data_IF_627390196378
#
_entry.id   IF_627390196378
#
_cell.length_a   1.000
_cell.length_b   1.000
_cell.length_c   1.000
_cell.angle_alpha   90.00
_cell.angle_beta   90.00
_cell.angle_gamma   90.00
#
_symmetry.space_group_name_H-M   'P 1'
#
loop_
_entity.id
_entity.type
_entity.pdbx_description
1 polymer ?
#
# COMPACT_ATOMS: atom_id res chain seq x y z
N UNK A 1 18.32 24.25 26.84
CA UNK A 1 17.60 24.81 25.95
C UNK A 1 18.12 24.27 24.70
N UNK A 2 18.77 22.84 24.17
CA UNK A 2 19.20 22.57 22.89
C UNK A 2 18.12 21.15 22.85
N UNK A 3 17.60 20.51 23.94
CA UNK A 3 17.41 19.64 23.64
C UNK A 3 15.73 19.75 23.74
N UNK A 4 15.30 20.92 24.12
CA UNK A 4 13.49 20.97 24.38
C UNK A 4 13.29 21.27 23.17
N UNK A 5 14.53 21.75 22.03
CA UNK A 5 14.10 22.40 20.64
C UNK A 5 14.04 21.43 19.72
N UNK A 6 14.94 20.26 20.01
CA UNK A 6 14.81 18.82 18.98
C UNK A 6 13.79 18.11 19.07
N UNK A 7 13.25 18.17 20.44
CA UNK A 7 11.61 17.30 20.71
C UNK A 7 10.68 18.31 20.15
N UNK A 8 10.78 19.41 20.08
CA UNK A 8 9.28 19.74 19.70
C UNK A 8 9.26 19.86 17.94
N UNK A 9 10.70 19.53 17.37
CA UNK A 9 11.19 19.67 15.66
C UNK A 9 10.52 18.20 15.29
N UNK A 10 10.28 17.15 16.31
CA UNK A 10 9.53 15.80 16.13
C UNK A 10 8.19 15.50 15.70
N UNK A 11 7.75 16.21 16.44
CA UNK A 11 6.00 16.38 17.22
C UNK A 11 5.65 17.43 15.60
N UNK A 12 6.10 18.43 15.16
CA UNK A 12 6.13 19.46 14.24
C UNK A 12 6.57 18.56 13.13
N UNK A 13 7.17 17.51 12.46
CA UNK A 13 7.75 17.08 11.78
C UNK A 13 6.36 15.86 11.54
N UNK A 14 6.21 15.15 12.64
CA UNK A 14 5.36 13.81 12.12
C UNK A 14 3.99 14.49 12.20
N UNK A 15 2.96 15.35 13.04
CA UNK A 15 2.29 16.07 12.93
C UNK A 15 1.77 16.83 11.07
N UNK A 16 3.21 17.51 10.75
CA UNK A 16 2.74 17.98 9.13
C UNK A 16 3.02 16.54 8.19
N UNK A 17 4.01 15.65 8.42
CA UNK A 17 3.75 14.61 7.39
C UNK A 17 2.91 13.55 7.42
N UNK A 18 2.12 13.42 7.91
CA UNK A 18 0.79 12.82 8.26
C UNK A 18 0.04 12.91 7.15
N UNK A 19 -0.74 11.92 6.61
CA UNK A 19 -2.10 11.73 5.98
C UNK A 19 -3.17 12.54 5.57
N UNK A 20 -3.31 13.60 5.07
CA UNK A 20 -4.82 14.27 5.64
C UNK A 20 -5.60 14.35 4.97
N UNK A 21 -5.76 13.52 3.65
CA UNK A 21 -7.38 13.40 2.68
C UNK A 21 -7.89 11.42 3.24
N UNK A 22 -7.15 10.86 3.98
CA UNK A 22 -7.81 9.68 4.53
C UNK A 22 -8.84 9.58 4.28
N UNK A 23 -9.79 10.39 5.04
CA UNK A 23 -11.48 10.37 4.89
C UNK A 23 -11.97 10.26 3.58
N UNK A 24 -11.37 11.01 2.51
CA UNK A 24 -12.00 11.27 0.75
C UNK A 24 -11.77 9.81 0.65
N UNK A 25 -9.78 9.39 0.28
CA UNK A 25 -10.08 7.88 0.25
C UNK A 25 -10.73 6.85 0.50
N UNK A 26 -11.22 6.63 1.91
CA UNK A 26 -12.17 5.89 2.31
C UNK A 26 -13.31 5.92 1.55
N UNK A 27 -13.73 6.55 1.91
CA UNK A 27 -15.34 7.61 1.09
C UNK A 27 -15.13 7.06 -0.39
N UNK A 28 -14.20 7.49 -1.05
CA UNK A 28 -14.62 7.02 -2.35
C UNK A 28 -14.14 5.73 -2.68
N UNK A 29 -12.89 4.62 -2.05
CA UNK A 29 -13.10 2.94 -1.54
C UNK A 29 -14.50 2.92 -1.34
N UNK A 30 -15.25 3.00 -0.52
CA UNK A 30 -16.30 2.37 -0.38
C UNK A 30 -17.67 2.71 -1.13
N UNK A 31 -17.43 3.90 -1.85
CA UNK A 31 -18.03 4.25 -3.21
C UNK A 31 -18.08 3.11 -4.55
N UNK A 32 -16.75 2.78 -4.60
CA UNK A 32 -16.72 2.04 -5.42
C UNK A 32 -16.93 0.74 -5.29
N UNK A 33 -16.59 -0.12 -3.78
CA UNK A 33 -16.82 -0.69 -3.13
C UNK A 33 -18.43 -1.18 -3.37
N UNK A 34 -19.59 -0.52 -2.90
CA UNK A 34 -20.74 -0.66 -3.68
C UNK A 34 -20.94 -0.94 -5.07
N UNK A 35 -20.36 -0.30 -5.89
CA UNK A 35 -20.78 -0.45 -7.27
C UNK A 35 -20.60 -1.79 -7.66
N UNK A 36 -18.88 -2.04 -7.61
CA UNK A 36 -19.15 -3.49 -7.99
C UNK A 36 -19.52 -4.52 -6.94
N UNK A 37 -19.70 -4.45 -6.17
CA UNK A 37 -20.44 -4.85 -5.05
C UNK A 37 -21.89 -5.51 -5.92
N UNK A 38 -22.59 -4.50 -6.14
CA UNK A 38 -23.90 -4.44 -6.73
C UNK A 38 -23.98 -5.50 -8.21
N UNK A 39 -22.78 -5.02 -8.45
CA UNK A 39 -22.55 -5.58 -10.18
C UNK A 39 -22.23 -6.96 -10.07
N UNK A 40 -21.35 -7.49 -9.31
CA UNK A 40 -20.39 -9.31 -9.14
C UNK A 40 -21.21 -10.14 -8.08
N UNK A 41 -21.89 -9.52 -7.12
CA UNK A 41 -22.05 -10.54 -5.85
C UNK A 41 -23.79 -9.98 -5.96
N UNK A 42 -24.35 -9.27 -6.68
CA UNK A 42 -25.83 -8.69 -6.37
C UNK A 42 -26.51 -8.31 -5.26
N UNK A 43 -25.49 -8.06 -4.39
CA UNK A 43 -25.69 -7.27 -3.19
C UNK A 43 -26.23 -5.90 -3.03
N UNK A 44 -26.64 -5.05 -2.09
CA UNK A 44 -27.30 -3.59 -1.78
C UNK A 44 -26.45 -2.76 -2.07
N UNK A 45 -27.08 -1.91 -2.51
CA UNK A 45 -26.59 -0.57 -3.29
C UNK A 45 -25.81 0.13 -1.77
N UNK A 46 -25.38 -0.81 -0.73
CA UNK A 46 -24.99 0.20 0.56
C UNK A 46 -23.41 -0.60 1.34
N UNK A 47 -23.75 -1.83 -0.06
CA UNK A 47 -22.63 -2.76 0.64
C UNK A 47 -21.60 -2.63 0.09
N UNK A 48 -20.59 -2.71 1.01
CA UNK A 48 -18.72 -2.20 1.45
C UNK A 48 -17.80 -3.39 1.37
N UNK A 49 -18.19 -4.70 1.75
CA UNK A 49 -17.82 -5.93 1.26
C UNK A 49 -16.91 -5.98 0.32
N UNK A 50 -15.69 -6.95 0.41
CA UNK A 50 -14.98 -7.48 -0.91
C UNK A 50 -13.70 -6.40 -0.80
N UNK A 51 -13.62 -5.35 -0.51
CA UNK A 51 -12.64 -4.08 -1.09
C UNK A 51 -11.72 -4.32 0.10
N UNK A 52 -10.31 -4.16 -0.35
CA UNK A 52 -9.65 -4.10 0.69
C UNK A 52 -8.84 -2.65 0.16
N UNK A 53 -8.40 -2.10 1.48
CA UNK A 53 -7.67 -0.53 0.84
C UNK A 53 -6.07 -1.67 1.29
N UNK A 54 -4.91 -1.39 0.53
CA UNK A 54 -3.80 -1.80 0.79
C UNK A 54 -2.52 -0.67 -0.03
N UNK A 55 -1.62 -1.39 0.10
CA UNK A 55 -0.39 -0.55 -0.09
C UNK A 55 0.09 0.35 0.52
N UNK A 56 0.22 1.50 0.80
CA UNK A 56 0.93 2.44 1.64
C UNK A 56 -0.02 2.93 2.20
N UNK A 57 -1.43 3.23 2.38
CA UNK A 57 -2.05 3.66 2.88
C UNK A 57 -2.97 2.25 4.04
N UNK A 58 -2.88 1.23 3.22
CA UNK A 58 -3.41 -0.11 3.95
C UNK A 58 -2.33 -0.29 5.09
N UNK A 59 -1.21 -0.22 5.06
CA UNK A 59 -0.27 -0.33 5.69
C UNK A 59 -0.23 0.84 7.01
N UNK A 60 -0.74 1.80 6.27
CA UNK A 60 -0.73 3.44 6.98
C UNK A 60 0.82 4.16 7.54
N UNK A 61 1.13 3.57 6.37
CA UNK A 61 2.76 4.28 6.29
C UNK A 61 2.52 5.70 5.26
N UNK A 62 1.27 5.78 4.96
CA UNK A 62 1.18 7.08 3.64
C UNK A 62 1.49 8.28 4.49
N UNK A 63 1.82 9.25 3.56
CA UNK A 63 2.25 10.52 4.14
C UNK A 63 1.41 11.39 3.21
N UNK A 64 1.12 12.73 4.11
CA UNK A 64 0.44 14.26 3.38
C UNK A 64 1.34 13.86 1.66
N UNK A 65 0.89 13.90 0.74
CA UNK A 65 1.12 14.23 -1.27
C UNK A 65 0.98 13.02 -1.51
N UNK A 66 1.03 12.14 -0.72
CA UNK A 66 0.83 10.61 -1.17
C UNK A 66 -0.52 10.90 -2.44
N UNK A 67 -0.19 10.18 -3.85
CA UNK A 67 -1.03 10.78 -4.70
C UNK A 67 -2.13 9.30 -4.51
N UNK A 68 -1.40 8.68 -4.50
CA UNK A 68 -2.13 7.18 -4.91
C UNK A 68 -2.54 6.12 -3.49
N UNK A 69 -3.64 5.81 -3.83
CA UNK A 69 -4.55 4.92 -2.84
C UNK A 69 -5.09 3.39 -3.88
N UNK A 70 -4.03 2.62 -3.22
CA UNK A 70 -4.09 1.13 -3.61
C UNK A 70 -5.32 0.68 -2.98
N UNK A 71 -6.11 0.17 -3.88
CA UNK A 71 -7.26 -0.90 -3.17
C UNK A 71 -7.02 -2.18 -3.91
N UNK A 72 -7.63 -3.49 -3.48
CA UNK A 72 -8.00 -4.76 -3.86
C UNK A 72 -9.20 -5.09 -3.73
N UNK A 73 -9.99 -5.48 -5.25
CA UNK A 73 -11.57 -5.72 -4.85
C UNK A 73 -11.52 -7.33 -5.25
N UNK A 74 -11.78 -8.20 -4.33
CA UNK A 74 -12.04 -9.49 -4.38
C UNK A 74 -12.97 -9.96 -5.62
N UNK A 75 -13.12 -9.86 -6.89
CA UNK A 75 -14.31 -11.09 -7.24
C UNK A 75 -14.78 -12.28 -7.50
N UNK A 76 -16.03 -12.74 -7.51
CA UNK A 76 -16.06 -14.25 -7.19
C UNK A 76 -15.50 -15.04 -8.32
N UNK A 77 -15.23 -16.37 -7.83
CA UNK A 77 -14.43 -17.15 -8.66
C UNK A 77 -15.31 -17.74 -9.97
N UNK A 78 -15.97 -17.64 -10.15
CA UNK A 78 -16.81 -17.54 -11.49
C UNK A 78 -16.07 -16.32 -12.55
N UNK A 79 -15.74 -15.05 -12.36
CA UNK A 79 -15.67 -14.16 -12.91
C UNK A 79 -14.02 -14.55 -13.09
N UNK A 80 -13.40 -15.61 -12.28
CA UNK A 80 -11.90 -15.67 -12.43
C UNK A 80 -12.10 -16.83 -13.82
N UNK A 81 -12.92 -17.94 -13.74
CA UNK A 81 -13.18 -18.74 -14.67
C UNK A 81 -13.58 -18.41 -16.00
N UNK A 82 -14.29 -17.18 -16.22
CA UNK A 82 -15.31 -16.57 -17.48
C UNK A 82 -13.30 -16.39 -18.10
N UNK A 83 -12.48 -15.22 -17.56
CA UNK A 83 -11.23 -14.73 -18.10
C UNK A 83 -10.64 -15.56 -18.72
N UNK A 84 -10.58 -16.51 -17.54
CA UNK A 84 -8.91 -17.48 -17.81
C UNK A 84 -9.23 -18.37 -18.47
N UNK A 85 -10.67 -18.81 -19.17
CA UNK A 85 -11.25 -19.17 -20.41
C UNK A 85 -11.23 -18.67 -21.70
N UNK A 86 -10.22 -17.66 -21.82
CA UNK A 86 -10.17 -16.89 -23.19
C UNK A 86 -9.26 -17.30 -23.54
N UNK A 87 -8.96 -17.47 -24.82
CA UNK A 87 -7.90 -18.12 -25.59
C UNK A 87 -6.72 -16.84 -25.58
N UNK A 88 -6.61 -15.91 -25.13
CA UNK A 88 -6.33 -14.48 -25.36
C UNK A 88 -6.73 -13.44 -24.67
N UNK A 89 -5.78 -12.30 -24.23
CA UNK A 89 -6.21 -11.04 -23.41
C UNK A 89 -7.17 -11.32 -22.72
N UNK A 90 -7.64 -12.56 -21.29
CA UNK A 90 -8.46 -12.50 -20.67
C UNK A 90 -8.48 -11.63 -19.70
N UNK A 91 -7.24 -11.69 -19.65
CA UNK A 91 -6.62 -10.35 -18.28
C UNK A 91 -7.05 -8.94 -18.36
N UNK A 92 -6.38 -8.84 -19.70
CA UNK A 92 -7.44 -7.27 -20.15
C UNK A 92 -8.36 -7.37 -20.09
N UNK A 93 -9.38 -7.97 -20.95
CA UNK A 93 -10.72 -8.16 -21.02
C UNK A 93 -11.50 -8.00 -19.49
N UNK A 94 -10.96 -8.34 -18.31
CA UNK A 94 -11.27 -8.07 -17.03
C UNK A 94 -10.98 -7.15 -16.78
N UNK A 95 -9.48 -6.16 -16.90
CA UNK A 95 -9.58 -4.74 -16.33
C UNK A 95 -10.40 -3.66 -17.34
N UNK A 96 -10.74 -4.02 -18.41
CA UNK A 96 -11.85 -3.58 -19.46
C UNK A 96 -13.08 -3.69 -18.96
N UNK A 97 -13.88 -4.49 -18.30
CA UNK A 97 -14.94 -4.90 -17.45
C UNK A 97 -15.04 -4.16 -16.40
N UNK A 98 -14.13 -4.56 -15.47
CA UNK A 98 -14.21 -3.51 -14.27
C UNK A 98 -14.07 -1.96 -14.68
N UNK A 99 -13.41 -1.13 -15.73
CA UNK A 99 -13.60 -0.43 -16.08
C UNK A 99 -14.45 0.15 -16.34
N UNK A 100 -15.70 -0.30 -17.24
CA UNK A 100 -16.90 0.13 -17.82
C UNK A 100 -18.26 0.42 -16.67
N UNK A 101 -17.99 -0.60 -15.69
CA UNK A 101 -18.57 -0.52 -14.46
C UNK A 101 -18.08 1.38 -13.52
N UNK A 102 -16.72 0.92 -13.45
CA UNK A 102 -17.00 2.60 -13.01
C UNK A 102 -16.77 3.65 -13.69
N UNK A 103 -16.82 3.28 -15.07
CA UNK A 103 -17.09 4.56 -16.11
C UNK A 103 -18.62 4.96 -15.49
N UNK A 104 -19.64 4.02 -15.82
CA UNK A 104 -21.19 4.09 -15.50
C UNK A 104 -21.20 5.20 -13.86
N UNK A 105 -20.55 4.58 -12.68
CA UNK A 105 -20.22 5.14 -11.73
C UNK A 105 -19.98 6.68 -11.81
N UNK A 106 -18.89 6.81 -12.40
CA UNK A 106 -17.77 8.11 -12.64
C UNK A 106 -17.42 9.01 -14.08
N UNK A 107 -19.02 9.26 -14.71
CA UNK A 107 -18.86 8.97 -16.20
C UNK A 107 -18.26 10.73 -16.54
N UNK A 108 -17.26 11.58 -15.49
CA UNK A 108 -17.02 12.28 -16.22
C UNK A 108 -15.46 12.41 -15.22
N UNK A 109 -14.92 11.24 -14.61
CA UNK A 109 -13.49 10.57 -14.24
C UNK A 109 -12.79 10.10 -15.37
N UNK A 110 -12.23 10.44 -15.68
CA UNK A 110 -10.76 9.90 -16.16
C UNK A 110 -10.57 8.56 -15.95
N UNK A 111 -10.91 7.10 -16.44
CA UNK A 111 -10.80 5.43 -15.75
C UNK A 111 -9.71 5.19 -16.79
N UNK A 112 -8.53 4.54 -16.65
CA UNK A 112 -7.76 3.71 -17.72
C UNK A 112 -7.44 2.20 -17.21
N UNK A 113 -7.49 1.25 -17.85
CA UNK A 113 -6.83 0.33 -17.54
C UNK A 113 -5.30 0.22 -17.76
N UNK A 114 -4.21 -0.17 -16.94
CA UNK A 114 -2.72 -0.29 -17.33
C UNK A 114 -2.52 -1.30 -16.36
N UNK A 115 -1.99 -2.09 -17.30
CA UNK A 115 -0.67 -3.14 -16.75
C UNK A 115 -1.67 -4.15 -15.65
N UNK A 116 -1.80 -3.65 -14.46
CA UNK A 116 -2.35 -4.89 -14.06
C UNK A 116 -3.63 -3.99 -12.74
N UNK A 117 -3.96 -2.94 -13.24
CA UNK A 117 -4.82 -2.14 -12.51
C UNK A 117 -6.09 -1.42 -13.53
N UNK A 118 -7.09 -1.07 -12.49
CA UNK A 118 -7.77 0.23 -13.43
C UNK A 118 -7.57 1.21 -12.43
N UNK A 119 -7.22 2.32 -13.13
CA UNK A 119 -6.61 3.47 -12.85
C UNK A 119 -7.65 4.81 -12.32
N UNK A 120 -8.21 5.41 -11.40
CA UNK A 120 -8.85 5.92 -11.82
C UNK A 120 -8.70 7.54 -11.40
N UNK A 121 -8.74 8.42 -11.86
CA UNK A 121 -8.16 9.75 -11.64
C UNK A 121 -9.26 10.83 -10.73
N UNK A 122 -9.22 10.72 -9.95
CA UNK A 122 -9.69 12.13 -8.64
C UNK A 122 -8.68 13.17 -8.78
N UNK A 123 -9.19 14.08 -8.42
CA UNK A 123 -8.43 15.51 -8.50
C UNK A 123 -7.57 15.73 -7.63
N UNK A 124 -7.39 14.94 -6.35
CA UNK A 124 -6.44 15.20 -4.92
C UNK A 124 -5.47 13.73 -4.94
N UNK A 125 -6.23 12.47 -5.79
CA UNK A 125 -4.98 11.49 -5.37
C UNK A 125 -5.57 11.12 -7.09
N UNK A 126 -5.08 9.33 -7.36
CA UNK A 126 -5.08 8.77 -7.99
C UNK A 126 -5.71 7.17 -7.18
N UNK A 127 -6.95 6.85 -7.83
CA UNK A 127 -6.85 5.30 -7.15
C UNK A 127 -6.28 4.02 -8.07
N UNK A 128 -6.07 3.07 -7.82
CA UNK A 128 -5.64 1.88 -8.48
C UNK A 128 -5.99 0.90 -8.29
N UNK A 129 -7.32 0.28 -8.70
CA UNK A 129 -7.80 -0.81 -8.13
C UNK A 129 -7.62 -2.02 -8.78
N UNK A 130 -6.73 -2.75 -7.95
CA UNK A 130 -6.40 -4.56 -8.62
C UNK A 130 -7.68 -5.40 -8.31
N UNK A 131 -8.39 -5.47 -9.42
CA UNK A 131 -9.58 -6.78 -9.58
C UNK A 131 -8.67 -8.24 -9.03
N UNK A 132 -9.24 -8.35 -8.37
CA UNK A 132 -8.59 -9.44 -8.01
C UNK A 132 -9.23 -10.94 -7.13
N UNK A 133 -8.92 -12.03 -6.91
CA UNK A 133 -9.33 -13.51 -6.60
C UNK A 133 -8.86 -14.22 -5.76
N UNK A 134 -9.85 -13.77 -4.26
CA UNK A 134 -9.24 -14.47 -3.06
C UNK A 134 -8.92 -15.69 -2.62
N UNK A 135 -7.71 -16.27 -2.44
CA UNK A 135 -7.29 -17.96 -2.98
C UNK A 135 -7.54 -18.34 -1.00
N UNK A 136 -7.87 -19.98 -1.23
CA UNK A 136 -7.92 -20.53 0.15
C UNK A 136 -6.93 -20.22 1.49
N UNK A 137 -5.67 -19.93 0.48
CA UNK A 137 -4.04 -19.81 2.00
C UNK A 137 -4.15 -17.89 1.69
N UNK A 138 -5.23 -17.13 1.41
CA UNK A 138 -5.21 -16.02 1.93
C UNK A 138 -4.67 -15.17 0.86
N UNK A 139 -3.91 -15.18 -0.42
CA UNK A 139 -3.23 -14.64 -1.11
C UNK A 139 -4.58 -14.06 -1.84
N UNK A 140 -3.81 -13.25 -2.71
CA UNK A 140 -4.80 -12.97 -4.08
C UNK A 140 -4.18 -13.21 -5.02
N UNK A 141 -5.19 -13.64 -5.85
CA UNK A 141 -4.75 -13.71 -7.37
C UNK A 141 -5.16 -12.88 -8.39
N UNK A 142 -3.93 -12.06 -9.33
CA UNK A 142 -4.66 -10.75 -10.02
C UNK A 142 -4.03 -11.01 -11.64
N UNK A 143 -4.50 -10.10 -12.32
CA UNK A 143 -4.25 -9.95 -13.43
C UNK A 143 -2.86 -9.19 -13.96
N UNK A 144 -2.41 -9.58 -14.77
CA UNK A 144 -1.32 -9.07 -14.92
C UNK A 144 -1.11 -9.02 -16.77
N UNK A 145 -1.41 -8.28 -17.88
CA UNK A 145 -1.76 -8.10 -18.86
C UNK A 145 -0.39 -7.79 -20.00
N UNK A 146 0.94 -7.65 -19.00
CA UNK A 146 1.98 -7.25 -19.78
C UNK A 146 2.41 -9.04 -20.35
N UNK A 147 3.41 -8.66 -21.40
CA UNK A 147 3.71 -9.85 -21.88
C UNK A 147 2.86 -11.32 -22.53
N UNK A 148 1.67 -10.56 -22.91
CA UNK A 148 0.77 -11.51 -23.40
C UNK A 148 -0.06 -12.06 -22.71
N UNK A 149 -0.45 -11.40 -21.06
CA UNK A 149 -0.96 -11.40 -19.92
C UNK A 149 -0.75 -13.01 -19.12
N UNK A 150 -0.62 -12.90 -17.81
CA UNK A 150 -0.47 -13.89 -16.88
C UNK A 150 -1.30 -13.41 -15.79
N UNK A 151 -1.57 -14.50 -14.84
CA UNK A 151 -2.06 -14.22 -13.26
C UNK A 151 -1.34 -14.23 -12.24
N UNK A 152 -1.00 -13.40 -11.68
CA UNK A 152 0.01 -13.77 -10.56
C UNK A 152 -0.38 -13.26 -8.70
N UNK A 153 0.39 -13.50 -8.00
CA UNK A 153 -0.52 -13.66 -6.69
C UNK A 153 0.52 -12.27 -5.80
N UNK A 154 -0.52 -11.99 -4.62
CA UNK A 154 -0.02 -10.72 -3.93
C UNK A 154 -0.59 -11.39 -2.95
N UNK A 155 0.18 -10.63 -1.37
CA UNK A 155 -0.47 -10.69 -0.08
C UNK A 155 -0.25 -9.78 0.91
N UNK A 156 -1.08 -8.77 0.54
CA UNK A 156 -0.69 -7.42 0.60
C UNK A 156 -1.47 -7.46 2.85
N UNK A 157 -2.00 -8.23 3.19
CA UNK A 157 -2.51 -8.28 4.62
C UNK A 157 -1.85 -8.74 5.79
N UNK A 158 -0.80 -9.57 5.50
CA UNK A 158 -0.08 -9.96 6.55
C UNK A 158 1.02 -8.90 6.72
N UNK A 159 1.35 -7.79 5.57
CA UNK A 159 1.88 -6.73 5.77
C UNK A 159 1.70 -5.71 6.61
N UNK A 160 -0.33 -5.50 6.74
CA UNK A 160 -0.74 -4.71 7.15
C UNK A 160 -0.75 -5.32 8.49
N UNK A 161 -0.73 -6.26 8.58
CA UNK A 161 -0.87 -6.62 10.15
C UNK A 161 0.48 -6.79 11.03
N UNK A 162 1.49 -7.13 10.31
CA UNK A 162 3.28 -6.73 11.11
C UNK A 162 3.50 -5.37 10.57
N UNK A 163 3.15 -4.79 9.94
CA UNK A 163 3.19 -2.77 10.34
C UNK A 163 2.45 -2.49 11.60
N UNK A 164 1.35 -2.87 11.91
CA UNK A 164 0.39 -2.40 13.18
C UNK A 164 1.17 -3.46 14.37
N UNK A 165 1.68 -4.69 14.02
CA UNK A 165 1.97 -5.58 15.47
C UNK A 165 3.64 -4.56 15.43
N UNK A 166 4.16 -4.69 14.69
CA UNK A 166 5.39 -3.57 15.21
C UNK A 166 5.57 -2.20 15.75
N UNK A 167 4.15 -1.81 15.28
CA UNK A 167 4.20 -0.05 16.19
C UNK A 167 3.39 -0.35 17.03
N UNK A 168 2.38 -1.35 17.64
CA UNK A 168 2.27 -1.64 19.18
C UNK A 168 3.33 -2.20 20.04
N UNK A 169 4.73 -2.71 19.17
CA UNK A 169 5.36 -3.29 20.22
C UNK A 169 6.60 -2.08 20.43
N UNK A 170 6.37 -1.09 19.44
CA UNK A 170 7.17 0.22 19.77
C UNK A 170 6.77 1.37 20.06
N UNK A 171 5.47 0.72 21.13
CA UNK A 171 5.34 2.17 21.73
C UNK A 171 4.51 3.21 21.04
N UNK A 172 3.86 3.37 19.79
CA UNK A 172 3.38 3.75 18.22
C UNK A 172 4.23 4.46 17.41
N UNK A 173 5.99 4.22 17.81
CA UNK A 173 6.89 5.16 16.89
C UNK A 173 7.02 4.29 15.52
N UNK A 174 6.71 3.44 15.93
CA UNK A 174 7.22 2.71 14.18
C UNK A 174 6.87 3.07 13.08
N UNK A 175 5.30 3.17 12.75
CA UNK A 175 4.83 4.66 11.29
C UNK A 175 5.66 5.75 11.73
N UNK A 176 5.78 6.70 12.50
CA UNK A 176 6.44 7.95 12.80
C UNK A 176 8.21 7.80 11.96
N UNK A 177 8.60 6.50 11.67
CA UNK A 177 9.77 6.55 11.42
C UNK A 177 9.50 5.70 9.78
N UNK A 178 8.58 5.34 9.62
CA UNK A 178 8.25 4.83 7.92
C UNK A 178 7.73 6.30 7.40
N UNK A 179 7.04 7.13 8.02
CA UNK A 179 6.87 8.42 7.64
C UNK A 179 7.69 9.16 7.36
N UNK A 180 8.88 9.46 8.26
CA UNK A 180 9.83 10.38 7.97
C UNK A 180 10.88 9.88 6.89
N UNK A 181 10.89 8.99 6.75
CA UNK A 181 11.96 8.15 5.76
C UNK A 181 11.34 8.29 4.38
N UNK A 182 9.87 7.96 4.58
CA UNK A 182 9.77 8.37 3.14
C UNK A 182 9.53 9.84 2.68
N UNK A 183 9.10 10.94 3.79
CA UNK A 183 9.35 12.04 4.02
C UNK A 183 10.89 12.37 3.15
N UNK A 184 11.96 12.06 3.85
CA UNK A 184 13.08 12.23 3.71
C UNK A 184 13.74 11.64 2.45
N UNK A 185 13.18 10.29 1.81
CA UNK A 185 13.34 9.77 0.33
C UNK A 185 12.88 10.94 -0.98
N UNK A 186 11.53 11.39 -0.24
CA UNK A 186 10.79 12.39 -1.61
C UNK A 186 11.75 13.90 -1.32
N UNK A 187 12.52 14.52 -0.39
CA UNK A 187 13.18 15.67 -0.11
C UNK A 187 14.34 15.74 -1.14
N UNK A 188 14.83 14.02 -1.09
CA UNK A 188 16.60 14.17 -1.67
C UNK A 188 15.80 13.19 -2.94
N UNK A 189 14.96 12.89 -3.13
CA UNK A 189 15.03 12.84 -5.24
C UNK A 189 15.20 11.36 -5.13
N UNK A 190 15.67 10.35 -4.31
CA UNK A 190 15.95 9.30 -4.68
C UNK A 190 14.82 8.03 -4.99
N UNK A 191 14.72 7.02 -5.97
CA UNK A 191 13.80 6.35 -5.85
C UNK A 191 14.25 5.07 -4.63
N UNK A 192 13.10 4.75 -3.83
CA UNK A 192 13.55 3.76 -3.23
C UNK A 192 11.98 3.72 -2.45
N UNK A 193 11.83 2.47 -2.34
CA UNK A 193 10.42 1.72 -2.63
C UNK A 193 9.75 1.63 -0.98
N UNK A 194 8.45 2.07 -1.20
CA UNK A 194 7.40 2.02 -0.18
C UNK A 194 7.73 1.04 0.78
N UNK A 195 7.22 -0.34 0.10
CA UNK A 195 7.33 -1.61 1.17
C UNK A 195 8.67 -1.93 1.87
N UNK A 196 9.95 -1.38 0.53
CA UNK A 196 11.07 -1.92 1.16
C UNK A 196 11.45 -0.98 2.57
N UNK A 197 11.13 0.20 2.54
CA UNK A 197 10.34 1.48 3.38
C UNK A 197 10.36 0.53 4.73
N UNK A 198 9.21 0.68 4.68
CA UNK A 198 8.16 -0.39 5.71
C UNK A 198 9.09 -1.53 6.55
N UNK A 199 9.71 -2.66 5.65
CA UNK A 199 10.50 -3.58 6.11
C UNK A 199 11.62 -3.24 6.88
N UNK A 200 12.89 -2.34 6.32
CA UNK A 200 13.66 -2.13 6.65
C UNK A 200 13.68 -1.35 8.27
N UNK A 201 12.71 -0.58 8.62
CA UNK A 201 12.23 0.10 9.55
C UNK A 201 11.95 -1.20 10.02
N UNK A 202 11.04 -1.88 10.07
CA UNK A 202 10.98 -3.24 11.01
C UNK A 202 12.02 -3.81 11.58
N UNK A 203 12.93 -4.06 10.55
CA UNK A 203 13.77 -5.25 10.70
C UNK A 203 14.46 -4.78 11.56
N UNK A 204 14.86 -3.44 11.47
CA UNK A 204 16.11 -2.19 12.51
C UNK A 204 14.92 -2.43 13.88
N UNK A 205 14.18 -2.19 14.01
CA UNK A 205 13.09 -2.39 15.26
C UNK A 205 13.01 -3.13 16.19
N UNK A 206 13.16 -4.51 15.19
CA UNK A 206 13.37 -6.25 15.54
C UNK A 206 14.18 -6.32 16.28
N UNK A 207 15.62 -5.73 15.74
CA UNK A 207 17.10 -6.33 16.18
C UNK A 207 16.99 -5.01 17.31
N UNK A 208 16.41 -4.14 17.56
CA UNK A 208 16.10 -3.38 18.99
C UNK A 208 15.15 -3.40 20.05
N UNK A 209 14.91 -4.65 19.85
CA UNK A 209 13.48 -5.42 20.55
C UNK A 209 12.34 -4.12 20.48
N UNK A 210 12.59 -3.17 19.22
CA UNK A 210 11.15 -2.94 19.12
C UNK A 210 11.53 -1.27 20.10
N UNK A 211 12.41 -0.72 20.31
CA UNK A 211 12.00 0.07 20.84
C UNK A 211 11.10 0.75 22.01
N UNK A 212 11.10 -0.71 22.97
CA UNK A 212 9.62 -0.87 23.64
C UNK A 212 8.91 0.43 24.60
N UNK A 213 10.36 1.02 24.80
CA UNK A 213 10.71 2.09 26.22
C UNK A 213 10.67 3.44 25.79
N UNK A 214 11.13 3.86 24.09
CA UNK A 214 11.22 4.96 23.58
C UNK A 214 9.87 5.60 23.61
N UNK A 215 9.97 7.28 23.57
CA UNK A 215 9.57 8.62 23.41
C UNK A 215 10.48 8.81 22.27
N UNK A 216 9.25 10.12 21.95
CA UNK A 216 9.94 11.57 21.18
C UNK A 216 11.04 11.97 21.14
N UNK A 217 11.58 11.57 22.81
CA UNK A 217 12.83 12.39 23.22
C UNK A 217 13.84 11.22 22.33
N UNK A 218 13.87 10.24 22.45
CA UNK A 218 14.26 8.98 21.62
C UNK A 218 14.67 9.13 20.59
N UNK A 219 13.85 10.15 19.40
CA UNK A 219 13.81 10.20 17.81
C UNK A 219 15.08 10.46 16.94
N UNK A 220 15.94 11.45 17.76
CA UNK A 220 17.22 11.72 17.15
C UNK A 220 17.99 10.51 16.73
N UNK A 221 18.24 9.53 18.04
CA UNK A 221 19.25 8.80 18.34
C UNK A 221 18.85 7.38 17.75
N UNK A 222 17.27 6.83 17.84
CA UNK A 222 16.78 6.28 16.93
C UNK A 222 16.76 6.79 15.81
N UNK A 223 16.83 7.60 14.69
CA UNK A 223 16.99 8.14 13.96
C UNK A 223 18.10 7.68 13.40
N UNK A 224 19.40 8.08 14.00
CA UNK A 224 20.66 7.76 14.24
C UNK A 224 21.02 6.62 13.44
N UNK A 225 20.76 5.96 14.49
CA UNK A 225 21.02 4.09 14.76
C UNK A 225 20.25 3.68 13.52
N UNK A 226 19.14 4.15 12.58
CA UNK A 226 18.40 3.71 11.39
C UNK A 226 19.36 4.02 10.15
N UNK A 227 20.14 5.19 10.47
CA UNK A 227 20.51 5.44 9.22
C UNK A 227 21.86 4.58 9.42
N UNK A 228 22.79 4.39 10.18
CA UNK A 228 23.50 3.62 9.95
C UNK A 228 23.24 2.06 9.79
N UNK A 229 22.52 1.55 10.47
CA UNK A 229 21.93 0.26 10.08
C UNK A 229 21.70 0.27 8.53
N UNK A 230 21.21 1.49 7.45
CA UNK A 230 20.96 1.30 6.45
C UNK A 230 22.17 1.68 5.63
N UNK A 231 22.78 2.41 5.99
CA UNK A 231 24.12 2.34 5.25
C UNK A 231 25.39 1.19 5.84
N UNK A 232 24.82 0.18 6.75
CA UNK A 232 25.67 -1.13 6.50
C UNK A 232 24.56 -2.36 5.26
N UNK A 233 23.65 -1.98 4.83
CA UNK A 233 23.25 -2.85 4.24
C UNK A 233 24.11 -3.13 3.26
N UNK A 234 24.16 -4.34 2.70
CA UNK A 234 25.10 -4.89 1.31
C UNK A 234 24.44 -4.35 -0.09
N UNK A 235 25.15 -3.74 -0.36
CA UNK A 235 25.05 -2.32 -1.73
C UNK A 235 24.58 -3.52 -2.88
N UNK A 236 25.04 -4.91 -3.11
CA UNK A 236 25.41 -5.59 -4.09
C UNK A 236 24.04 -5.98 -3.93
N UNK A 237 23.02 -6.29 -2.72
CA UNK A 237 21.75 -6.92 -2.64
C UNK A 237 20.78 -6.67 -3.73
N UNK A 238 19.96 -7.04 -4.04
CA UNK A 238 18.92 -6.92 -5.20
C UNK A 238 17.66 -6.95 -4.65
N UNK A 239 17.45 -7.65 -4.03
CA UNK A 239 16.07 -7.93 -3.46
C UNK A 239 15.90 -8.27 -1.52
N UNK A 240 15.25 -8.07 -1.14
CA UNK A 240 14.42 -7.99 0.72
C UNK A 240 13.40 -9.03 0.36
N UNK A 241 12.95 -9.40 1.57
CA UNK A 241 11.61 -10.26 1.72
C UNK A 241 10.62 -9.23 2.35
N UNK A 242 9.36 -9.17 2.25
CA UNK A 242 8.94 -8.19 2.79
C UNK A 242 8.12 -8.41 3.97
N UNK A 243 7.97 -7.49 4.75
CA UNK A 243 7.13 -8.07 6.22
C UNK A 243 6.30 -8.79 5.99
N UNK A 244 6.08 -9.70 7.23
CA UNK A 244 4.74 -10.40 6.79
C UNK A 244 4.45 -11.14 5.74
N UNK A 245 4.76 -10.82 4.67
CA UNK A 245 4.43 -11.79 3.43
C UNK A 245 5.24 -12.33 3.08
N UNK A 246 6.58 -12.18 3.19
CA UNK A 246 7.49 -12.45 2.79
C UNK A 246 7.80 -12.53 1.23
N UNK A 247 7.16 -11.72 0.19
CA UNK A 247 7.25 -11.81 -1.34
C UNK A 247 8.73 -10.90 -1.18
N UNK A 248 9.33 -11.27 -2.44
CA UNK A 248 10.19 -10.16 -3.07
C UNK A 248 10.30 -9.12 -2.89
N UNK A 249 11.14 -7.93 -2.36
CA UNK A 249 10.44 -6.32 -2.90
C UNK A 249 12.25 -6.04 -3.23
N UNK A 250 12.06 -5.81 -4.74
CA UNK A 250 13.40 -5.10 -5.59
C UNK A 250 13.98 -3.97 -4.87
N UNK A 251 15.10 -3.79 -4.82
CA UNK A 251 16.13 -2.04 -4.35
C UNK A 251 15.16 -1.22 -5.65
N UNK A 252 15.03 -1.45 -6.48
CA UNK A 252 14.88 -0.50 -7.38
C UNK A 252 13.42 -0.01 -7.35
N UNK A 253 12.35 -0.05 -6.51
CA UNK A 253 10.94 0.37 -6.29
C UNK A 253 10.18 0.29 -7.39
N UNK A 254 10.22 -1.28 -8.00
CA UNK A 254 8.85 -1.42 -8.93
C UNK A 254 8.63 -3.18 -8.26
#
# INVERSE_FOLDING_TARGET
MALATKVGGFDVLCSNIELDNFDEMEKSSKSIAKKLNSVYYDLDNDDTSHLYIVGSVGRKTAIKGSSDLDILFDLPSDTYKKFDAYESNGQSALLQEVKKFLQERYPKTDISGDGQVVVIEFSRYTVELVPGFKQADGRFKYPDTNNGGSWKYTDPLPEQDTCQESDNNSNGIYFDFCHILRKWKNEQGFKFGGLLIDTLVHDHFEDNEFYKDSSIDDYFDILKNLFSYLSEQDKERTYWYALGSNQQVLNSGN
#
